data_IF_950860272241
#
_entry.id   IF_950860272241
#
_cell.length_a   1.000
_cell.length_b   1.000
_cell.length_c   1.000
_cell.angle_alpha   90.00
_cell.angle_beta   90.00
_cell.angle_gamma   90.00
#
_symmetry.space_group_name_H-M   'P 1'
#
loop_
_entity.id
_entity.type
_entity.pdbx_description
1 polymer ?
#
# COMPACT_ATOMS: atom_id res chain seq x y z
N UNK A 1 8.45 -7.45 19.23
CA UNK A 1 7.77 -7.00 18.27
C UNK A 1 8.35 -6.10 17.63
N UNK A 2 8.11 -5.80 16.65
CA UNK A 2 8.39 -4.81 15.32
C UNK A 2 8.18 -3.38 16.19
N UNK A 3 8.88 -2.54 15.58
CA UNK A 3 9.12 -1.10 16.24
C UNK A 3 7.62 -0.32 15.48
N UNK A 4 7.14 -0.87 14.45
CA UNK A 4 5.84 -0.42 13.21
C UNK A 4 5.34 -1.33 12.97
N UNK A 5 4.37 -0.90 12.44
CA UNK A 5 3.57 -1.70 10.88
C UNK A 5 3.22 -0.97 10.07
N UNK A 6 3.17 -1.19 8.85
CA UNK A 6 2.94 -0.27 7.82
C UNK A 6 2.27 -1.22 7.11
N UNK A 7 0.98 -1.05 6.65
CA UNK A 7 0.04 -1.36 5.87
C UNK A 7 0.06 -0.58 4.43
N UNK A 8 0.21 -1.64 3.04
CA UNK A 8 0.10 -1.35 2.00
C UNK A 8 -0.52 -1.65 0.75
N UNK A 9 -1.24 -1.16 -0.05
CA UNK A 9 -1.22 -1.62 -1.26
C UNK A 9 0.01 -1.62 -2.25
N UNK A 10 0.46 -2.49 -2.99
CA UNK A 10 1.28 -2.32 -4.12
C UNK A 10 0.91 -1.30 -5.66
N UNK A 11 -0.36 -1.32 -5.94
CA UNK A 11 -0.65 -0.37 -6.54
C UNK A 11 -1.26 1.39 -5.78
N UNK A 12 -0.83 1.21 -4.67
CA UNK A 12 -1.01 2.11 -4.35
C UNK A 12 0.16 3.68 -4.17
N UNK A 13 0.54 4.56 -5.16
CA UNK A 13 1.84 5.41 -4.90
C UNK A 13 1.96 6.17 -4.05
N UNK A 14 1.12 6.58 -3.22
CA UNK A 14 1.43 7.20 -2.11
C UNK A 14 2.12 6.51 -0.90
N UNK A 15 1.51 4.95 -0.67
CA UNK A 15 2.09 3.99 -0.11
C UNK A 15 3.62 3.71 -0.64
N UNK A 16 3.57 3.53 -1.63
CA UNK A 16 5.03 3.27 -2.28
C UNK A 16 5.90 4.26 -1.77
N UNK A 17 6.05 5.84 -2.14
CA UNK A 17 6.58 6.79 -1.58
C UNK A 17 6.92 6.78 -0.31
N UNK A 18 5.64 6.76 0.59
CA UNK A 18 6.02 6.45 2.06
C UNK A 18 6.83 5.18 2.37
N UNK A 19 6.83 4.10 1.99
CA UNK A 19 7.32 3.13 2.70
C UNK A 19 8.83 3.45 1.75
N UNK A 20 9.65 4.01 0.93
CA UNK A 20 10.67 4.40 0.59
C UNK A 20 11.40 5.52 2.12
N UNK A 21 9.91 6.52 2.32
CA UNK A 21 10.72 7.20 3.47
C UNK A 21 10.53 6.41 4.98
N UNK A 22 9.94 5.90 4.65
CA UNK A 22 9.99 4.67 5.94
C UNK A 22 11.08 3.89 6.01
N UNK A 23 11.60 3.27 5.21
CA UNK A 23 13.07 2.53 4.89
C UNK A 23 14.28 3.42 4.81
N UNK A 24 13.99 4.53 4.77
CA UNK A 24 15.37 5.56 4.89
C UNK A 24 15.65 6.03 6.63
N UNK A 25 14.57 6.10 7.14
CA UNK A 25 14.80 5.75 8.68
C UNK A 25 14.81 5.12 9.21
N UNK A 26 14.38 3.72 8.61
CA UNK A 26 14.39 2.47 9.24
C UNK A 26 16.05 2.23 9.24
N UNK A 27 16.80 2.72 8.28
CA UNK A 27 18.01 2.31 7.98
C UNK A 27 19.06 3.10 9.16
N UNK A 28 18.82 4.01 9.33
CA UNK A 28 18.95 5.07 9.73
C UNK A 28 18.66 4.98 11.52
N UNK A 29 18.11 4.00 11.56
CA UNK A 29 17.50 3.81 13.34
C UNK A 29 17.51 2.53 13.76
N UNK A 30 17.86 1.72 12.73
CA UNK A 30 17.82 0.50 13.38
C UNK A 30 16.52 -0.27 13.38
N UNK A 31 15.17 0.49 12.95
CA UNK A 31 14.30 0.15 13.32
C UNK A 31 13.45 -0.85 12.46
N UNK A 32 12.91 -2.26 12.93
CA UNK A 32 12.01 -2.61 12.37
C UNK A 32 10.64 -2.47 12.00
N UNK A 33 10.17 -3.03 10.79
CA UNK A 33 9.09 -2.81 9.81
C UNK A 33 8.45 -4.14 10.03
N UNK A 34 7.00 -4.04 10.08
CA UNK A 34 6.16 -5.25 9.59
C UNK A 34 5.21 -4.57 8.61
N UNK A 35 5.05 -5.37 7.57
CA UNK A 35 4.69 -5.05 6.36
C UNK A 35 3.30 -6.02 6.24
N UNK A 36 2.56 -4.88 6.30
CA UNK A 36 1.00 -5.83 6.49
C UNK A 36 0.23 -5.35 5.34
N UNK A 37 -0.86 -5.99 5.01
CA UNK A 37 -1.55 -5.99 3.55
C UNK A 37 -2.65 -5.08 4.03
N UNK A 38 -3.39 -3.53 3.13
CA UNK A 38 -4.72 -3.12 3.00
C UNK A 38 -5.19 -3.78 1.39
N UNK A 39 -6.45 -3.59 1.25
CA UNK A 39 -6.25 -3.81 -0.43
C UNK A 39 -7.20 -2.08 -0.74
N UNK A 40 -6.83 -1.65 -1.70
CA UNK A 40 -7.40 -0.47 -2.61
C UNK A 40 -8.83 -1.71 -2.77
N UNK A 41 -8.76 -2.88 -3.44
CA UNK A 41 -9.94 -3.65 -4.11
C UNK A 41 -11.29 -3.40 -3.30
N UNK A 42 -10.81 -3.53 -1.58
CA UNK A 42 -11.70 -4.06 -0.57
C UNK A 42 -12.18 -2.30 0.00
N UNK A 43 -12.00 -1.65 0.04
CA UNK A 43 -11.79 -0.06 0.13
C UNK A 43 -12.27 0.66 -0.58
N UNK A 44 -12.71 0.35 -1.88
CA UNK A 44 -12.88 1.04 -2.88
C UNK A 44 -14.49 0.33 -4.10
N UNK A 45 -14.98 -0.80 -2.84
CA UNK A 45 -15.76 -1.66 -3.74
C UNK A 45 -17.32 -1.09 -3.59
N UNK A 46 -17.45 -0.41 -2.49
CA UNK A 46 -18.85 0.06 -2.51
C UNK A 46 -19.05 1.17 -3.50
N UNK A 47 -17.40 2.03 -3.83
CA UNK A 47 -18.00 2.96 -5.32
C UNK A 47 -17.71 2.61 -6.69
N UNK A 48 -17.03 1.55 -6.41
CA UNK A 48 -17.10 0.67 -8.01
C UNK A 48 -18.04 -0.21 -7.94
N UNK A 49 -18.74 -0.92 -7.19
CA UNK A 49 -20.44 -0.80 -7.24
C UNK A 49 -21.27 0.04 -8.22
N UNK A 50 -21.44 1.07 -7.12
CA UNK A 50 -21.75 2.40 -6.90
C UNK A 50 -22.19 2.95 -8.88
N UNK A 51 -20.61 3.13 -9.19
CA UNK A 51 -20.49 3.61 -10.82
C UNK A 51 -20.52 2.86 -11.11
N UNK A 52 -20.97 1.19 -11.35
CA UNK A 52 -21.52 0.23 -12.34
C UNK A 52 -22.49 0.50 -12.26
N UNK A 53 -23.36 0.46 -10.98
CA UNK A 53 -25.15 0.72 -10.98
C UNK A 53 -25.52 1.96 -12.08
N UNK A 54 -24.41 3.02 -11.51
CA UNK A 54 -24.83 4.26 -12.66
C UNK A 54 -24.78 4.01 -14.28
N UNK A 55 -23.55 3.39 -14.43
CA UNK A 55 -23.72 3.07 -16.03
C UNK A 55 -24.44 2.42 -16.32
N UNK A 56 -25.16 1.52 -15.96
CA UNK A 56 -26.36 0.31 -16.08
C UNK A 56 -27.48 1.06 -16.25
N UNK A 57 -27.92 2.16 -15.65
CA UNK A 57 -28.78 3.05 -15.55
C UNK A 57 -28.49 4.09 -16.32
N UNK A 58 -27.63 4.08 -16.98
CA UNK A 58 -27.41 4.72 -18.79
C UNK A 58 -26.87 6.06 -18.23
N UNK A 59 -26.31 5.81 -16.91
CA UNK A 59 -25.26 7.39 -16.36
C UNK A 59 -24.06 7.43 -16.70
N UNK A 60 -22.95 8.61 -16.08
CA UNK A 60 -21.70 8.47 -16.45
C UNK A 60 -20.86 7.54 -14.92
N UNK A 61 -19.81 6.92 -15.36
CA UNK A 61 -19.18 6.32 -14.46
C UNK A 61 -18.91 7.52 -13.27
N UNK A 62 -18.59 7.34 -12.06
CA UNK A 62 -17.88 8.07 -10.81
C UNK A 62 -17.06 7.62 -11.04
N UNK A 63 -16.56 6.82 -10.97
CA UNK A 63 -14.68 6.36 -11.18
C UNK A 63 -14.13 5.89 -12.31
N UNK A 64 -13.02 6.15 -12.54
CA UNK A 64 -12.20 5.89 -13.79
C UNK A 64 -12.47 4.80 -14.22
N UNK A 65 -13.08 4.50 -15.50
CA UNK A 65 -12.93 3.00 -16.17
C UNK A 65 -11.68 1.77 -15.64
N UNK A 66 -10.59 2.59 -16.04
CA UNK A 66 -9.35 1.99 -15.58
C UNK A 66 -8.88 1.42 -14.20
N UNK A 67 -9.88 2.30 -13.66
CA UNK A 67 -9.51 2.07 -11.72
C UNK A 67 -9.77 0.49 -11.32
N UNK A 68 -10.62 -0.24 -12.41
CA UNK A 68 -10.88 -1.47 -11.95
C UNK A 68 -9.65 -2.43 -12.25
N UNK A 69 -9.36 -2.06 -13.42
CA UNK A 69 -7.96 -2.65 -13.85
C UNK A 69 -6.83 -2.97 -13.14
N UNK A 70 -6.94 -1.93 -12.33
CA UNK A 70 -5.81 -1.08 -11.12
C UNK A 70 -5.67 -1.82 -10.04
N UNK A 71 -7.24 -2.07 -9.37
CA UNK A 71 -7.51 -2.73 -8.05
C UNK A 71 -7.50 -4.19 -8.12
N UNK A 72 -8.01 -4.67 -9.03
CA UNK A 72 -7.80 -5.82 -9.87
C UNK A 72 -6.23 -6.48 -10.17
N UNK A 73 -5.36 -5.96 -10.40
CA UNK A 73 -3.64 -6.13 -10.50
C UNK A 73 -3.26 -5.99 -9.10
N UNK A 74 -3.96 -4.92 -8.10
CA UNK A 74 -3.30 -4.97 -6.94
C UNK A 74 -3.86 -6.00 -5.74
N UNK A 75 -4.79 -6.70 -6.08
CA UNK A 75 -5.88 -7.90 -5.22
C UNK A 75 -4.96 -8.94 -5.58
N UNK A 76 -4.54 -9.31 -7.12
CA UNK A 76 -3.51 -10.51 -7.05
C UNK A 76 -2.30 -10.13 -6.74
N UNK A 77 -1.27 -9.25 -6.71
CA UNK A 77 -0.39 -8.70 -6.00
C UNK A 77 -0.15 -8.82 -4.54
N UNK A 78 -1.32 -8.54 -3.97
CA UNK A 78 -1.11 -8.93 -2.14
C UNK A 78 -1.59 -10.33 -1.97
N UNK A 79 -2.21 -11.32 -2.64
CA UNK A 79 -1.98 -12.51 -3.18
C UNK A 79 -1.21 -13.48 -3.05
N UNK A 80 -0.13 -12.30 -3.74
CA UNK A 80 1.01 -13.26 -3.89
C UNK A 80 1.92 -12.78 -2.47
N UNK A 81 2.08 -11.68 -2.11
CA UNK A 81 2.87 -11.01 -0.92
C UNK A 81 2.37 -11.97 0.27
N UNK A 82 0.56 -12.42 0.42
CA UNK A 82 0.60 -13.66 1.50
C UNK A 82 1.65 -15.27 0.94
N UNK A 83 1.56 -15.43 -0.18
CA UNK A 83 2.47 -16.74 -0.30
C UNK A 83 3.82 -16.11 -0.25
N UNK A 84 4.26 -15.29 -0.40
CA UNK A 84 5.66 -14.76 -0.23
C UNK A 84 6.06 -14.62 1.40
N UNK A 85 5.05 -13.97 1.64
CA UNK A 85 5.12 -14.12 3.41
C UNK A 85 4.87 -15.67 3.84
N UNK A 86 3.98 -16.19 3.73
CA UNK A 86 4.65 -18.25 3.70
C UNK A 86 5.73 -18.28 3.88
N UNK A 87 6.51 -18.42 2.38
CA UNK A 87 7.76 -18.68 2.02
C UNK A 87 8.86 -18.11 2.76
N UNK A 88 8.82 -17.06 3.09
CA UNK A 88 10.06 -16.19 3.14
C UNK A 88 9.68 -15.11 4.82
N UNK A 89 8.57 -14.87 5.41
CA UNK A 89 8.40 -14.17 6.24
C UNK A 89 8.58 -12.80 5.36
N UNK A 90 8.66 -11.78 6.74
CA UNK A 90 8.46 -10.21 6.56
C UNK A 90 9.42 -9.71 5.86
N UNK A 91 10.65 -10.66 5.61
CA UNK A 91 11.79 -9.66 4.63
C UNK A 91 11.62 -10.23 3.32
N UNK A 92 10.74 -11.05 3.01
CA UNK A 92 10.46 -11.65 1.70
C UNK A 92 9.41 -10.73 1.31
N UNK A 93 8.60 -10.16 2.10
CA UNK A 93 7.76 -9.33 1.55
C UNK A 93 8.05 -7.88 1.42
N UNK A 94 9.05 -7.55 2.15
CA UNK A 94 9.24 -6.43 2.06
C UNK A 94 10.40 -6.32 0.65
N UNK A 95 10.92 -7.69 0.17
CA UNK A 95 12.36 -7.06 -1.10
C UNK A 95 10.91 -7.53 -1.84
N UNK A 96 9.86 -8.53 -2.04
CA UNK A 96 8.41 -8.66 -3.28
C UNK A 96 8.04 -7.51 -3.29
N UNK A 97 7.57 -6.34 -2.34
CA UNK A 97 6.96 -5.23 -2.30
C UNK A 97 7.67 -4.13 -2.89
N UNK A 98 9.21 -4.40 -2.57
CA UNK A 98 10.11 -3.19 -3.28
C UNK A 98 10.52 -3.25 -4.84
N UNK A 99 10.17 -4.79 -4.98
CA UNK A 99 10.63 -5.33 -6.32
C UNK A 99 9.12 -4.77 -7.06
N UNK A 100 7.70 -4.80 -6.90
CA UNK A 100 6.77 -4.72 -7.32
C UNK A 100 6.36 -3.13 -7.64
N UNK A 101 6.96 -2.65 -6.46
CA UNK A 101 6.52 -1.31 -6.78
C UNK A 101 7.75 -0.16 -7.41
N UNK A 102 8.77 -1.06 -7.94
CA UNK A 102 9.69 -0.41 -8.21
C UNK A 102 9.20 -0.74 -9.93
N UNK A 103 8.59 -1.57 -10.32
CA UNK A 103 7.97 -1.78 -11.33
C UNK A 103 6.72 -0.59 -11.87
N UNK A 104 6.13 -0.73 -11.02
CA UNK A 104 5.04 -0.17 -11.24
C UNK A 104 4.63 1.53 -11.14
N UNK A 105 5.60 2.08 -10.00
CA UNK A 105 5.35 3.22 -10.04
C UNK A 105 7.09 4.14 -10.47
N UNK A 106 8.69 3.84 -10.43
CA UNK A 106 9.33 4.76 -11.23
C UNK A 106 9.29 3.71 -12.51
N UNK A 107 8.95 2.97 -12.59
CA UNK A 107 9.49 1.81 -14.07
C UNK A 107 7.68 2.02 -14.82
N UNK A 108 6.91 2.62 -14.21
CA UNK A 108 5.62 3.43 -14.92
C UNK A 108 4.31 2.45 -15.38
N UNK A 109 4.66 1.38 -14.93
CA UNK A 109 3.70 -0.10 -15.65
C UNK A 109 2.37 0.52 -15.14
N UNK A 110 2.15 1.43 -13.73
CA UNK A 110 0.71 1.45 -13.04
C UNK A 110 0.32 2.95 -14.26
N UNK A 111 1.27 3.78 -15.25
CA UNK A 111 0.56 4.62 -16.06
C UNK A 111 -0.02 3.82 -17.22
N UNK A 112 0.42 3.02 -17.66
CA UNK A 112 0.00 2.47 -18.74
C UNK A 112 -1.29 1.87 -18.58
N UNK A 113 -1.60 1.23 -17.40
CA UNK A 113 -3.13 0.61 -17.05
C UNK A 113 -4.00 1.64 -16.99
N UNK A 114 -3.24 3.09 -16.44
CA UNK A 114 -4.29 4.49 -16.61
C UNK A 114 -4.47 5.08 -17.75
N UNK A 115 -3.74 4.49 -19.29
CA UNK A 115 -4.04 4.86 -20.75
C UNK A 115 -4.91 3.80 -20.84
N UNK A 116 -5.03 2.65 -20.31
CA UNK A 116 -5.86 0.81 -20.99
C UNK A 116 -4.58 0.80 -22.13
N UNK A 117 -3.44 0.55 -21.29
CA UNK A 117 -2.45 -0.02 -22.06
C UNK A 117 -2.37 -1.57 -21.15
N UNK A 118 -1.13 -2.26 -21.42
CA UNK A 118 -0.52 -3.61 -20.23
C UNK A 118 0.47 -3.16 -19.91
N UNK A 119 0.34 -3.47 -18.83
CA UNK A 119 1.56 -3.82 -17.71
C UNK A 119 2.35 -4.96 -17.68
N UNK A 120 2.13 -5.76 -18.77
CA UNK A 120 3.09 -7.15 -18.38
C UNK A 120 2.45 -7.99 -17.49
N UNK A 121 3.96 -8.38 -17.23
CA UNK A 121 3.71 -9.76 -16.24
C UNK A 121 4.52 -8.89 -15.24
N UNK A 122 3.23 -7.86 -14.43
CA UNK A 122 4.40 -7.57 -12.79
C UNK A 122 4.59 -8.37 -11.58
N UNK A 123 3.80 -9.92 -11.76
CA UNK A 123 3.92 -10.57 -10.75
C UNK A 123 5.22 -11.27 -11.08
N UNK A 124 5.74 -12.22 -12.28
CA UNK A 124 6.34 -12.66 -12.61
C UNK A 124 7.46 -11.86 -12.53
N UNK A 125 7.63 -10.97 -13.09
CA UNK A 125 9.07 -9.69 -13.09
C UNK A 125 9.39 -9.16 -11.93
N UNK A 126 8.27 -9.09 -10.26
CA UNK A 126 8.54 -8.47 -9.16
C UNK A 126 9.09 -10.07 -8.71
N UNK A 127 8.91 -11.46 -8.73
CA UNK A 127 9.38 -12.27 -8.17
C UNK A 127 10.70 -12.42 -8.80
N UNK A 128 11.02 -12.43 -9.83
CA UNK A 128 12.52 -12.62 -10.40
C UNK A 128 13.36 -11.36 -9.95
N UNK A 129 13.04 -10.28 -9.62
CA UNK A 129 13.78 -9.21 -9.33
C UNK A 129 13.86 -9.41 -7.67
N UNK A 130 13.06 -9.66 -6.96
CA UNK A 130 13.15 -10.16 -5.42
C UNK A 130 14.07 -11.32 -5.56
N UNK A 131 14.16 -12.15 -6.37
CA UNK A 131 14.61 -13.31 -6.16
C UNK A 131 14.30 -14.40 -5.64
N UNK A 132 12.89 -14.14 -5.45
CA UNK A 132 11.76 -15.20 -5.28
C UNK A 132 11.94 -16.55 -6.25
N UNK A 133 11.06 -17.94 -5.64
CA UNK A 133 10.38 -18.62 -6.63
C UNK A 133 9.20 -18.72 -7.23
N UNK A 134 9.44 -18.64 -8.77
CA UNK A 134 8.56 -18.37 -9.64
C UNK A 134 7.51 -19.11 -9.80
N UNK A 135 7.06 -20.09 -8.81
CA UNK A 135 6.03 -20.67 -8.56
C UNK A 135 4.97 -19.76 -7.83
N UNK A 136 5.40 -19.44 -6.92
CA UNK A 136 4.63 -18.52 -6.09
C UNK A 136 3.27 -17.54 -7.08
N UNK A 137 3.58 -17.22 -7.90
CA UNK A 137 2.87 -16.63 -9.15
C UNK A 137 1.54 -16.98 -9.40
N UNK A 138 1.57 -18.37 -9.07
CA UNK A 138 0.67 -19.17 -9.11
C UNK A 138 -0.66 -18.65 -8.06
N UNK A 139 -0.30 -17.80 -7.54
CA UNK A 139 -0.96 -17.52 -5.98
C UNK A 139 -1.59 -16.31 -6.37
N UNK A 140 -1.64 -15.48 -7.70
CA UNK A 140 -2.16 -14.15 -8.17
C UNK A 140 -3.70 -14.95 -8.23
N UNK A 141 -3.93 -15.90 -8.91
CA UNK A 141 -5.33 -16.53 -9.12
C UNK A 141 -6.03 -17.42 -7.72
N UNK A 142 -5.05 -17.74 -6.61
CA UNK A 142 -5.51 -18.11 -5.17
C UNK A 142 -6.53 -17.33 -4.82
N UNK A 143 -8.16 -17.66 -4.64
CA UNK A 143 -9.06 -16.68 -4.10
C UNK A 143 -8.87 -16.82 -2.27
N UNK A 144 -8.37 -18.52 -2.40
CA UNK A 144 -8.24 -18.22 -0.80
C UNK A 144 -7.43 -17.90 0.30
N UNK A 145 -6.29 -16.79 -0.53
CA UNK A 145 -5.65 -15.63 -0.07
C UNK A 145 -6.21 -14.51 0.10
N UNK A 146 -7.64 -14.35 -0.12
CA UNK A 146 -8.33 -13.10 0.09
C UNK A 146 -8.73 -12.51 1.49
N UNK A 147 -8.92 -14.17 2.29
CA UNK A 147 -9.10 -14.32 3.86
C UNK A 147 -8.11 -13.22 4.80
N UNK A 148 -7.14 -13.21 4.92
CA UNK A 148 -6.00 -12.71 4.90
C UNK A 148 -5.60 -11.45 4.75
N UNK A 149 -5.87 -11.03 3.23
CA UNK A 149 -5.76 -9.45 2.67
C UNK A 149 -7.27 -8.96 3.80
N UNK A 150 -8.35 -9.67 3.35
CA UNK A 150 -9.40 -8.96 3.93
C UNK A 150 -9.52 -8.89 5.64
N UNK A 151 -9.04 -9.95 6.45
CA UNK A 151 -8.47 -9.58 7.63
C UNK A 151 -7.73 -8.72 8.12
N UNK A 152 -6.41 -8.65 7.37
CA UNK A 152 -5.37 -7.32 8.26
C UNK A 152 -5.85 -6.01 7.38
N UNK A 153 -6.90 -5.68 6.50
CA UNK A 153 -7.20 -4.83 6.04
C UNK A 153 -8.22 -4.42 7.18
N UNK A 154 -9.26 -5.12 7.06
CA UNK A 154 -9.86 -4.80 8.86
C UNK A 154 -9.32 -4.64 9.99
N UNK A 155 -7.86 -5.16 10.19
CA UNK A 155 -7.50 -4.98 11.26
C UNK A 155 -6.98 -3.35 11.04
N UNK A 156 -6.44 -3.15 10.04
CA UNK A 156 -5.70 -1.43 9.69
C UNK A 156 -7.20 -0.52 9.90
N UNK A 157 -8.03 -0.39 9.61
CA UNK A 157 -9.87 0.23 9.71
C UNK A 157 -10.11 0.02 10.81
N UNK A 158 -9.82 -1.23 11.51
CA UNK A 158 -10.12 -0.93 13.15
C UNK A 158 -10.26 0.19 13.81
N UNK A 159 -8.63 0.15 13.44
CA UNK A 159 -7.51 1.49 14.30
C UNK A 159 -7.64 2.90 14.10
N UNK A 160 -7.78 2.75 12.67
CA UNK A 160 -7.94 4.33 12.06
C UNK A 160 -9.43 4.92 11.84
N UNK A 161 -10.33 3.91 11.79
CA UNK A 161 -11.70 4.39 11.11
C UNK A 161 -11.98 4.14 9.53
N UNK A 162 -13.02 3.88 8.79
CA UNK A 162 -13.34 3.18 7.54
C UNK A 162 -13.05 4.57 6.35
N UNK A 163 -12.69 5.72 6.88
CA UNK A 163 -13.13 6.64 5.49
C UNK A 163 -11.37 7.52 5.42
N UNK A 164 -10.51 6.08 5.22
CA UNK A 164 -8.88 6.35 5.34
C UNK A 164 -8.70 5.66 4.31
N UNK A 165 -7.85 5.86 3.79
CA UNK A 165 -6.82 4.99 2.48
C UNK A 165 -5.92 4.54 2.95
N UNK A 166 -4.67 4.00 1.82
CA UNK A 166 -3.49 3.50 2.24
C UNK A 166 -2.00 5.05 1.85
N UNK A 167 -1.18 4.69 2.32
CA UNK A 167 -0.90 3.82 3.50
C UNK A 167 -1.42 4.00 4.65
N UNK A 168 -1.39 2.93 5.88
CA UNK A 168 -1.93 3.39 7.14
C UNK A 168 -0.10 3.02 8.36
N UNK A 169 0.28 3.35 9.11
CA UNK A 169 1.12 3.39 9.54
C UNK A 169 0.68 3.48 11.46
N UNK A 170 1.25 2.11 12.52
CA UNK A 170 1.10 2.12 13.65
C UNK A 170 2.65 2.23 14.05
N UNK A 171 2.43 3.38 14.89
CA UNK A 171 4.24 3.72 14.95
C UNK A 171 4.03 2.99 16.66
N UNK A 172 3.53 2.64 17.30
CA UNK A 172 3.69 2.07 18.40
C UNK A 172 2.90 0.76 18.69
N UNK A 173 3.45 -0.32 18.21
CA UNK A 173 2.75 -2.03 18.00
C UNK A 173 2.30 -1.96 19.34
N UNK A 174 2.70 -1.68 20.88
CA UNK A 174 2.41 -2.42 22.22
C UNK A 174 0.86 -0.93 22.32
N UNK A 175 0.84 0.02 21.56
CA UNK A 175 -0.94 0.65 21.20
C UNK A 175 -1.37 1.32 20.12
N UNK A 176 -1.65 -0.04 19.62
CA UNK A 176 -1.80 0.02 18.29
C UNK A 176 -2.69 1.32 17.92
N UNK A 177 -4.23 1.00 18.62
CA UNK A 177 -5.63 1.73 18.81
C UNK A 177 -4.93 3.19 18.96
N UNK A 178 -4.05 3.75 19.60
CA UNK A 178 -3.76 4.63 19.75
C UNK A 178 -2.82 5.49 19.14
N UNK A 179 -2.10 4.80 17.90
CA UNK A 179 -0.90 5.26 17.71
C UNK A 179 -0.58 4.96 16.26
N UNK A 180 -1.86 4.40 15.81
CA UNK A 180 -1.96 4.13 13.99
C UNK A 180 -2.52 5.53 13.50
N UNK A 181 -2.05 5.78 12.47
CA UNK A 181 -2.62 6.87 11.59
C UNK A 181 -2.21 6.89 10.35
N UNK A 182 -3.46 7.46 9.13
CA UNK A 182 -3.55 7.17 7.81
C UNK A 182 -2.57 8.41 7.32
N UNK A 183 -1.50 7.54 6.35
CA UNK A 183 -0.38 8.87 6.33
C UNK A 183 1.01 8.27 6.78
N UNK A 184 1.95 9.59 6.50
CA UNK A 184 1.45 10.59 5.80
C UNK A 184 1.41 10.46 4.52
N UNK A 185 0.96 11.51 3.54
CA UNK A 185 0.50 11.00 1.95
C UNK A 185 1.41 12.25 1.95
N UNK A 186 2.51 11.68 1.25
CA UNK A 186 3.57 12.86 0.83
C UNK A 186 3.83 12.34 -0.53
N UNK A 187 4.43 13.06 -1.48
CA UNK A 187 4.41 12.96 -2.85
C UNK A 187 6.32 13.35 -3.63
N UNK A 188 6.91 12.67 -2.83
CA UNK A 188 8.17 12.67 -2.56
C UNK A 188 8.91 11.79 -1.73
N UNK A 189 9.95 11.68 -1.66
CA UNK A 189 10.86 10.38 -0.63
C UNK A 189 11.85 11.85 0.07
N UNK A 190 11.32 11.82 1.63
CA UNK A 190 12.28 12.76 2.16
C UNK A 190 13.90 11.74 2.45
N UNK A 191 14.97 12.54 2.66
CA UNK A 191 16.13 11.81 2.49
C UNK A 191 16.90 12.41 3.65
N UNK A 192 18.14 11.32 4.13
CA UNK A 192 18.57 12.26 5.16
C UNK A 192 17.67 12.99 6.64
N UNK A 193 18.42 14.08 7.11
CA UNK A 193 17.96 14.44 8.44
C UNK A 193 16.30 15.35 7.96
N UNK A 194 16.57 15.45 7.04
CA UNK A 194 14.63 15.77 6.60
C UNK A 194 13.69 14.34 6.62
N UNK A 195 14.22 13.41 6.47
CA UNK A 195 13.97 12.13 6.83
C UNK A 195 13.19 11.90 7.84
N UNK A 196 14.52 12.07 8.71
CA UNK A 196 14.54 11.75 10.62
C UNK A 196 13.39 12.78 11.17
N UNK A 197 13.69 14.30 11.07
CA UNK A 197 13.10 15.48 11.21
C UNK A 197 11.18 14.77 10.78
N UNK A 198 10.81 14.70 9.79
CA UNK A 198 9.45 14.28 9.15
C UNK A 198 8.92 13.02 9.77
N UNK A 199 9.82 12.24 9.92
CA UNK A 199 9.12 10.66 11.18
C UNK A 199 8.88 11.23 12.44
N UNK A 200 10.42 12.43 13.33
CA UNK A 200 9.23 12.80 14.31
C UNK A 200 8.34 13.04 14.56
N UNK A 201 8.38 14.05 13.76
CA UNK A 201 6.88 15.25 13.55
C UNK A 201 5.78 13.95 13.62
N UNK A 202 5.90 13.12 12.63
CA UNK A 202 4.40 12.49 12.15
C UNK A 202 4.44 11.37 13.56
N UNK A 203 5.16 10.80 14.23
CA UNK A 203 5.34 9.67 15.23
C UNK A 203 4.59 10.36 16.34
N UNK A 204 5.21 11.85 16.91
CA UNK A 204 4.46 12.66 17.51
C UNK A 204 2.72 12.79 17.66
N UNK A 205 2.87 13.38 16.38
CA UNK A 205 0.93 13.34 16.08
C UNK A 205 0.42 11.89 16.26
N UNK A 206 0.77 11.30 15.83
CA UNK A 206 0.15 9.62 16.14
C UNK A 206 -0.01 9.67 16.82
N UNK A 207 0.98 9.65 18.49
CA UNK A 207 0.77 9.14 19.79
C UNK A 207 0.14 10.35 20.43
N UNK A 208 -0.13 11.11 19.96
CA UNK A 208 -1.02 12.46 20.67
C UNK A 208 -2.33 12.16 20.61
N UNK A 209 -2.75 11.57 21.46
CA UNK A 209 -4.51 11.61 21.52
C UNK A 209 -5.38 13.00 21.48
N UNK A 210 -6.52 12.28 20.31
CA UNK A 210 -7.02 13.37 19.82
C UNK A 210 -7.17 14.22 18.70
N UNK A 211 -5.70 13.88 18.43
CA UNK A 211 -5.84 14.23 16.77
C UNK A 211 -6.36 13.29 16.06
N UNK A 212 -7.25 13.89 14.97
CA UNK A 212 -7.29 12.58 13.99
C UNK A 212 -7.50 13.27 12.37
N UNK A 213 -6.76 14.67 12.11
CA UNK A 213 -6.65 14.53 10.72
C UNK A 213 -5.74 16.10 10.51
N UNK A 214 -4.64 16.03 9.77
CA UNK A 214 -4.05 16.89 9.30
C UNK A 214 -4.28 16.76 7.86
N UNK A 215 -4.71 18.00 6.63
CA UNK A 215 -5.04 17.36 5.34
C UNK A 215 -4.53 18.47 4.47
N UNK A 216 -4.22 18.68 3.64
CA UNK A 216 -4.18 19.33 2.23
C UNK A 216 -4.95 19.00 1.08
N UNK A 217 -6.20 19.55 0.22
CA UNK A 217 -6.20 18.65 -1.16
C UNK A 217 -5.62 19.29 -2.12
N UNK A 218 -4.41 19.88 -1.95
CA UNK A 218 -3.81 20.18 -3.21
C UNK A 218 -2.68 19.23 -2.74
N UNK A 219 -2.60 18.26 -4.11
CA UNK A 219 -1.15 17.35 -3.67
C UNK A 219 -0.23 17.96 -4.93
N UNK A 220 1.15 17.73 -4.95
CA UNK A 220 2.19 18.07 -5.72
C UNK A 220 2.26 16.66 -6.42
N UNK A 221 2.56 16.91 -7.86
CA UNK A 221 2.97 16.01 -8.84
C UNK A 221 4.17 15.14 -8.31
N UNK A 222 3.80 13.60 -8.14
CA UNK A 222 4.82 12.40 -7.73
C UNK A 222 6.10 12.66 -7.97
N UNK A 223 7.14 12.24 -7.37
CA UNK A 223 8.22 12.01 -7.28
C UNK A 223 9.01 11.23 -6.63
N UNK A 224 9.63 10.00 -7.40
CA UNK A 224 10.03 8.48 -6.91
C UNK A 224 11.22 8.52 -7.34
N UNK A 225 12.12 9.86 -7.21
CA UNK A 225 13.66 9.83 -7.30
C UNK A 225 14.03 9.66 -5.87
#
# INVERSE_FOLDING_TARGET
>A
MPDIEFFFDPMCPFAWITSRFVLEVADQREMSVDWRFISLAILNEENLAASEAAVAAGGEPTMPPEYRGLVALGASLLRVAAAVREHGGNDAVAAYYTAAGELLHPGGRSALLWTGGDAGDVVGDALAAAGLPAELAAAADDPTRDEIVAEETALALSRTGPDVGTPIITFDTSRPEEASLFGPVISRIPRGEEALALWDAVALVARTPGIAEFKRSQRSALDFS
#
